data_IF_501039271129
#
_entry.id   IF_501039271129
#
_cell.length_a   1.000
_cell.length_b   1.000
_cell.length_c   1.000
_cell.angle_alpha   90.00
_cell.angle_beta   90.00
_cell.angle_gamma   90.00
#
_symmetry.space_group_name_H-M   'P 1'
#
loop_
_entity.id
_entity.type
_entity.pdbx_description
1 polymer ?
#
# COMPACT_ATOMS: atom_id res chain seq x y z
N UNK A 1 -27.47 65.72 34.02
CA UNK A 1 -26.53 64.29 34.55
C UNK A 1 -27.18 62.79 34.18
N UNK A 2 -26.98 62.41 33.63
CA UNK A 2 -28.30 61.05 33.40
C UNK A 2 -27.92 59.90 32.10
N UNK A 3 -26.05 59.89 32.26
CA UNK A 3 -25.81 58.66 31.23
C UNK A 3 -25.09 58.01 31.62
N UNK A 4 -24.81 57.93 33.10
CA UNK A 4 -23.61 56.93 33.20
C UNK A 4 -23.76 55.17 33.71
N UNK A 5 -25.17 55.10 34.07
CA UNK A 5 -25.39 54.28 34.69
C UNK A 5 -25.98 53.10 33.99
N UNK A 6 -25.96 53.16 33.17
CA UNK A 6 -27.04 52.54 32.17
C UNK A 6 -26.08 51.07 31.12
N UNK A 7 -24.54 51.44 31.06
CA UNK A 7 -23.40 50.78 30.31
C UNK A 7 -23.03 49.39 31.41
N UNK A 8 -23.24 49.73 32.58
CA UNK A 8 -22.21 49.44 34.02
C UNK A 8 -23.08 47.55 33.86
N UNK A 9 -24.15 47.60 34.06
CA UNK A 9 -25.50 45.76 33.64
C UNK A 9 -25.21 45.28 32.56
N UNK A 10 -24.95 46.26 31.13
CA UNK A 10 -24.91 45.13 29.57
C UNK A 10 -23.75 44.52 29.97
N UNK A 11 -22.56 45.12 30.41
CA UNK A 11 -21.23 44.79 30.73
C UNK A 11 -21.03 43.31 31.29
N UNK A 12 -21.96 43.21 32.17
CA UNK A 12 -21.62 41.88 33.43
C UNK A 12 -22.71 40.62 32.53
N UNK A 13 -23.30 40.95 31.37
CA UNK A 13 -24.47 39.93 30.94
C UNK A 13 -23.45 39.35 30.00
N UNK A 14 -23.20 39.65 28.97
CA UNK A 14 -22.03 39.51 28.17
C UNK A 14 -20.87 38.41 28.59
N UNK A 15 -20.14 39.01 29.56
CA UNK A 15 -19.05 38.23 30.24
C UNK A 15 -19.70 36.94 30.67
N UNK A 16 -20.91 36.52 31.36
CA UNK A 16 -21.00 35.55 31.88
C UNK A 16 -21.74 34.09 30.73
N UNK A 17 -21.98 34.81 29.09
CA UNK A 17 -22.72 34.14 28.28
C UNK A 17 -21.80 33.79 27.88
N UNK A 18 -20.53 34.28 27.39
CA UNK A 18 -19.52 34.00 26.48
C UNK A 18 -18.25 33.06 27.70
N UNK A 19 -18.50 32.80 28.67
CA UNK A 19 -17.83 31.89 29.52
C UNK A 19 -18.46 30.10 29.70
N UNK A 20 -19.79 30.32 29.45
CA UNK A 20 -20.51 29.39 29.66
C UNK A 20 -21.06 28.41 28.25
N UNK A 21 -20.68 29.99 26.72
CA UNK A 21 -20.56 29.06 25.82
C UNK A 21 -19.14 28.48 25.13
N UNK A 22 -18.27 29.23 26.16
CA UNK A 22 -16.59 28.15 25.97
C UNK A 22 -17.18 27.03 26.71
N UNK A 23 -17.40 26.45 27.93
CA UNK A 23 -17.44 25.26 28.61
C UNK A 23 -18.49 24.49 27.49
N UNK A 24 -19.17 24.44 26.85
CA UNK A 24 -19.71 23.62 25.85
C UNK A 24 -19.40 23.24 24.84
N UNK A 25 -18.36 24.08 24.25
CA UNK A 25 -18.00 23.72 22.84
C UNK A 25 -17.08 21.92 22.84
N UNK A 26 -16.10 22.17 24.23
CA UNK A 26 -14.92 21.53 25.06
C UNK A 26 -15.16 20.26 25.66
N UNK A 27 -16.56 19.52 25.25
CA UNK A 27 -16.89 18.26 25.34
C UNK A 27 -17.27 17.28 24.35
N UNK A 28 -17.58 17.79 23.48
CA UNK A 28 -17.26 16.77 21.84
C UNK A 28 -15.80 16.06 21.03
N UNK A 29 -15.15 16.45 22.15
CA UNK A 29 -13.50 15.82 21.18
C UNK A 29 -13.32 14.60 22.15
N UNK A 30 -14.14 13.72 22.45
CA UNK A 30 -13.66 12.41 22.95
C UNK A 30 -14.72 11.37 22.32
N UNK A 31 -14.63 11.23 21.15
CA UNK A 31 -14.69 10.30 20.55
C UNK A 31 -13.32 9.26 20.09
N UNK A 32 -13.26 8.82 21.24
CA UNK A 32 -12.27 7.78 20.91
C UNK A 32 -11.86 6.95 20.24
N UNK A 33 -11.44 6.46 18.92
CA UNK A 33 -11.08 5.95 17.96
C UNK A 33 -11.84 4.71 17.86
N UNK A 34 -13.11 4.48 18.24
CA UNK A 34 -12.96 2.46 18.03
C UNK A 34 -12.86 2.40 16.81
N UNK A 35 -11.17 1.73 17.34
CA UNK A 35 -10.71 0.42 15.99
C UNK A 35 -11.92 -0.40 15.62
N UNK A 36 -12.63 -0.15 14.81
CA UNK A 36 -13.79 -1.17 14.54
C UNK A 36 -12.85 -2.48 13.93
N UNK A 37 -13.12 -3.59 14.83
CA UNK A 37 -12.87 -4.57 14.63
C UNK A 37 -12.76 -5.27 13.16
N UNK A 38 -13.10 -5.14 12.04
CA UNK A 38 -13.36 -5.10 10.56
C UNK A 38 -12.04 -5.19 10.05
N UNK A 39 -11.10 -4.52 10.36
CA UNK A 39 -9.70 -4.68 9.67
C UNK A 39 -8.76 -5.49 9.97
N UNK A 40 -8.91 -6.52 10.49
CA UNK A 40 -8.13 -7.83 11.35
C UNK A 40 -8.93 -9.14 11.13
N UNK A 41 -8.22 -9.94 10.69
CA UNK A 41 -8.76 -11.37 10.44
C UNK A 41 -9.81 -11.56 11.34
N UNK A 42 -9.09 -11.79 12.95
CA UNK A 42 -9.74 -12.52 14.02
C UNK A 42 -10.63 -11.90 14.32
N UNK A 43 -11.48 -10.75 13.83
CA UNK A 43 -12.99 -10.01 14.10
C UNK A 43 -14.01 -10.96 12.76
N UNK A 44 -13.83 -11.71 11.90
CA UNK A 44 -14.52 -12.58 10.45
C UNK A 44 -14.26 -13.91 11.18
N UNK A 45 -15.51 -14.86 10.98
CA UNK A 45 -15.27 -16.16 11.06
C UNK A 45 -14.19 -16.60 9.74
N UNK A 46 -14.08 -17.42 10.79
CA UNK A 46 -12.60 -18.63 9.75
C UNK A 46 -13.27 -19.05 8.44
N UNK A 47 -12.16 -18.71 7.68
CA UNK A 47 -12.73 -18.81 6.04
C UNK A 47 -13.33 -18.23 5.44
N UNK A 48 -14.43 -17.11 5.80
CA UNK A 48 -14.86 -16.05 5.30
C UNK A 48 -14.09 -15.31 4.29
N UNK A 49 -14.92 -14.63 3.68
CA UNK A 49 -14.54 -14.13 2.26
C UNK A 49 -13.73 -12.93 3.27
N UNK A 50 -14.30 -11.85 3.86
CA UNK A 50 -12.80 -11.04 4.90
C UNK A 50 -11.99 -11.31 5.56
N UNK A 51 -12.47 -12.43 6.51
CA UNK A 51 -11.32 -13.44 7.28
C UNK A 51 -10.19 -13.53 6.27
N UNK A 52 -10.47 -14.34 4.68
CA UNK A 52 -9.49 -14.55 4.37
C UNK A 52 -8.91 -13.22 3.30
N UNK A 53 -9.60 -12.24 3.02
CA UNK A 53 -9.07 -11.06 1.93
C UNK A 53 -8.15 -10.53 3.08
N UNK A 54 -8.19 -10.19 4.35
CA UNK A 54 -7.21 -9.77 4.85
C UNK A 54 -5.77 -10.17 5.06
N UNK A 55 -6.19 -11.91 5.71
CA UNK A 55 -4.86 -12.29 5.41
C UNK A 55 -4.09 -12.22 4.30
N UNK A 56 -4.65 -12.11 3.38
CA UNK A 56 -4.36 -12.10 1.77
C UNK A 56 -3.15 -11.01 1.78
N UNK A 57 -4.27 -9.58 2.33
CA UNK A 57 -3.91 -8.06 2.04
C UNK A 57 -2.34 -8.41 2.94
N UNK A 58 -2.86 -8.97 4.52
CA UNK A 58 -1.35 -8.81 5.65
C UNK A 58 0.02 -9.44 4.45
N UNK A 59 -0.05 -10.52 3.65
CA UNK A 59 0.78 -11.05 3.32
C UNK A 59 1.27 -10.35 2.27
N UNK A 60 0.65 -10.03 1.34
CA UNK A 60 0.60 -8.95 0.28
C UNK A 60 1.81 -7.61 0.36
N UNK A 61 1.10 -6.78 1.36
CA UNK A 61 1.90 -5.73 2.48
C UNK A 61 3.33 -6.75 2.79
N UNK A 62 3.20 -8.03 3.23
CA UNK A 62 4.76 -8.04 3.46
C UNK A 62 5.68 -8.41 2.30
N UNK A 63 5.09 -8.99 1.38
CA UNK A 63 5.70 -9.42 -0.11
C UNK A 63 6.10 -8.12 -0.39
N UNK A 64 5.08 -7.22 -0.34
CA UNK A 64 5.30 -5.71 -0.96
C UNK A 64 6.77 -4.81 -0.50
N UNK A 65 6.84 -5.06 0.81
CA UNK A 65 7.97 -4.72 1.35
C UNK A 65 9.15 -5.15 1.20
N UNK A 66 9.53 -6.67 1.25
CA UNK A 66 10.41 -7.39 0.77
C UNK A 66 10.94 -7.35 -0.55
N UNK A 67 9.61 -6.80 -1.76
CA UNK A 67 10.44 -6.55 -3.18
C UNK A 67 10.52 -5.15 -3.13
N UNK A 68 10.25 -4.25 -2.38
CA UNK A 68 10.89 -3.18 -2.56
C UNK A 68 12.60 -2.71 -2.12
N UNK A 69 13.03 -3.57 -0.90
CA UNK A 69 14.21 -4.11 -0.27
C UNK A 69 15.15 -5.12 -1.15
N UNK A 70 14.37 -5.75 -1.98
CA UNK A 70 14.97 -6.48 -3.18
C UNK A 70 15.13 -5.51 -4.46
N UNK A 71 14.62 -4.55 -4.53
CA UNK A 71 14.99 -3.52 -5.41
C UNK A 71 15.63 -2.47 -5.34
N UNK A 72 16.07 -2.10 -4.32
CA UNK A 72 16.99 -1.38 -3.32
C UNK A 72 18.10 -1.91 -3.71
N UNK A 73 18.20 -3.24 -3.08
CA UNK A 73 19.48 -4.52 -3.63
C UNK A 73 20.19 -4.36 -4.89
N UNK A 74 18.92 -4.70 -5.76
CA UNK A 74 19.69 -4.39 -7.43
C UNK A 74 19.79 -3.49 -7.75
N UNK A 75 19.04 -2.06 -7.71
CA UNK A 75 19.61 -0.77 -7.88
C UNK A 75 21.20 -0.27 -7.41
N UNK A 76 21.99 -1.23 -6.39
CA UNK A 76 23.24 -0.55 -5.59
C UNK A 76 23.94 -1.61 -6.80
N UNK A 77 23.94 -3.06 -7.44
CA UNK A 77 24.14 -3.62 -8.38
C UNK A 77 24.62 -3.46 -9.40
N UNK A 78 23.10 -2.71 -10.54
CA UNK A 78 23.07 -2.16 -11.61
C UNK A 78 23.98 -0.46 -11.26
N UNK A 79 24.85 -0.32 -11.88
CA UNK A 79 25.87 0.68 -11.77
C UNK A 79 25.21 1.70 -12.61
N UNK A 80 24.40 1.13 -14.34
CA UNK A 80 23.51 2.16 -15.26
C UNK A 80 22.61 2.87 -14.68
N UNK A 81 22.84 4.10 -14.48
CA UNK A 81 21.78 4.77 -14.59
C UNK A 81 20.74 5.07 -15.53
N UNK A 82 20.78 4.52 -16.54
CA UNK A 82 19.55 4.86 -17.84
C UNK A 82 18.93 3.61 -17.58
N UNK A 83 19.41 2.34 -16.80
CA UNK A 83 18.83 1.11 -17.01
C UNK A 83 17.89 1.33 -15.46
N UNK A 84 18.58 1.42 -14.71
CA UNK A 84 17.99 1.73 -13.24
C UNK A 84 16.57 2.79 -13.79
N UNK A 85 16.72 4.08 -13.95
CA UNK A 85 15.47 4.55 -14.48
C UNK A 85 14.37 3.59 -15.22
N UNK A 86 14.92 3.25 -16.27
CA UNK A 86 13.54 2.45 -16.88
C UNK A 86 13.38 1.09 -16.05
N UNK A 87 14.05 0.78 -14.78
CA UNK A 87 13.22 -0.83 -13.73
C UNK A 87 12.42 -0.09 -12.95
N UNK A 88 12.57 1.38 -12.64
CA UNK A 88 12.06 2.34 -11.77
C UNK A 88 10.44 2.49 -12.65
N UNK A 89 10.89 3.21 -13.70
CA UNK A 89 9.38 3.10 -14.69
C UNK A 89 8.60 2.15 -14.67
N UNK A 90 8.87 0.78 -14.90
CA UNK A 90 8.70 -0.21 -15.52
C UNK A 90 7.98 -0.87 -13.91
N UNK A 91 8.57 -1.34 -12.69
CA UNK A 91 8.06 -1.25 -11.72
C UNK A 91 6.52 -0.64 -11.26
N UNK A 92 6.90 1.03 -11.45
CA UNK A 92 5.41 1.62 -11.18
C UNK A 92 4.23 1.17 -12.15
N UNK A 93 4.65 0.86 -13.59
CA UNK A 93 3.81 0.67 -14.76
C UNK A 93 3.32 -0.95 -14.15
N UNK A 94 4.10 -1.63 -13.96
CA UNK A 94 3.46 -3.18 -13.31
C UNK A 94 3.09 -3.40 -12.34
N UNK A 95 2.96 -2.19 -11.01
CA UNK A 95 2.33 -1.81 -9.92
C UNK A 95 0.93 -1.64 -10.00
N UNK A 96 0.96 -0.47 -11.64
CA UNK A 96 -0.22 -0.27 -11.84
C UNK A 96 -1.36 -1.62 -12.58
N UNK A 97 -0.78 -2.13 -13.67
CA UNK A 97 -0.98 -3.25 -14.19
C UNK A 97 -1.82 -4.38 -13.28
N UNK A 98 -0.85 -4.52 -12.08
CA UNK A 98 -1.25 -5.67 -11.43
C UNK A 98 -2.70 -5.50 -10.64
N UNK A 99 -2.91 -4.16 -9.89
CA UNK A 99 -3.91 -4.03 -10.20
C UNK A 99 -4.98 -4.04 -10.71
N UNK A 100 -5.19 -3.72 -11.99
CA UNK A 100 -5.74 -3.65 -12.67
C UNK A 100 -6.21 -5.32 -13.60
N UNK A 101 -5.29 -6.14 -13.82
CA UNK A 101 -5.22 -7.03 -14.05
C UNK A 101 -6.31 -7.95 -12.80
N UNK A 102 -6.37 -7.92 -11.81
CA UNK A 102 -6.41 -8.28 -10.53
C UNK A 102 -8.06 -8.02 -10.29
N UNK A 103 -8.25 -7.10 -10.49
CA UNK A 103 -9.96 -6.33 -10.19
C UNK A 103 -9.98 -7.46 -11.44
N UNK A 104 -10.03 -7.60 -12.35
CA UNK A 104 -10.71 -8.30 -13.93
C UNK A 104 -10.77 -9.83 -12.95
N UNK A 105 -9.94 -10.77 -12.70
CA UNK A 105 -9.84 -11.64 -11.59
C UNK A 105 -10.90 -11.98 -10.97
N UNK A 106 -11.37 -10.58 -10.01
CA UNK A 106 -12.05 -10.35 -8.79
C UNK A 106 -13.35 -10.51 -9.78
N UNK A 107 -13.68 -9.94 -10.32
CA UNK A 107 -14.84 -9.53 -11.15
C UNK A 107 -15.47 -11.11 -11.88
N UNK A 108 -14.41 -11.38 -12.69
CA UNK A 108 -14.78 -12.67 -13.40
C UNK A 108 -14.93 -14.00 -12.19
N UNK A 109 -14.24 -14.04 -10.76
CA UNK A 109 -14.36 -15.31 -10.13
C UNK A 109 -16.19 -15.64 -9.84
N UNK A 110 -17.19 -15.05 -9.94
CA UNK A 110 -18.50 -15.27 -9.53
C UNK A 110 -18.85 -15.59 -8.55
N UNK A 111 -18.11 -15.09 -7.68
CA UNK A 111 -18.37 -15.21 -6.27
C UNK A 111 -19.19 -13.94 -5.48
N UNK A 112 -20.28 -14.60 -4.57
CA UNK A 112 -21.03 -13.09 -3.75
C UNK A 112 -20.60 -12.30 -2.84
N UNK A 113 -21.05 -11.46 -2.39
CA UNK A 113 -20.67 -10.42 -1.18
C UNK A 113 -19.02 -9.86 -1.36
N UNK A 114 -17.61 -10.13 -0.36
CA UNK A 114 -17.04 -9.53 -0.49
C UNK A 114 -16.15 -10.78 -1.77
N UNK A 115 -16.42 -12.08 -1.73
CA UNK A 115 -15.98 -12.59 -2.50
C UNK A 115 -14.37 -12.37 -3.46
N UNK A 116 -15.30 -11.68 -4.45
CA UNK A 116 -14.75 -10.74 -5.21
C UNK A 116 -13.42 -9.83 -5.35
N UNK A 117 -13.73 -9.04 -4.04
CA UNK A 117 -12.60 -8.89 -3.49
C UNK A 117 -11.11 -9.44 -2.94
N UNK A 118 -12.06 -11.04 -2.27
CA UNK A 118 -10.83 -11.78 -1.44
C UNK A 118 -9.90 -12.01 -3.10
N UNK A 119 -10.66 -12.68 -4.33
CA UNK A 119 -9.81 -12.90 -5.15
C UNK A 119 -9.11 -11.83 -5.77
N UNK A 120 -9.19 -10.93 -6.15
CA UNK A 120 -8.52 -9.49 -6.56
C UNK A 120 -7.21 -9.59 -5.51
N UNK A 121 -7.66 -9.34 -3.89
CA UNK A 121 -6.25 -9.58 -3.39
C UNK A 121 -5.26 -10.39 -3.39
N UNK A 122 -6.06 -11.37 -3.23
CA UNK A 122 -5.29 -13.19 -3.32
C UNK A 122 -4.55 -12.88 -4.92
N UNK A 123 -5.15 -12.80 -6.13
CA UNK A 123 -4.46 -12.51 -7.44
C UNK A 123 -2.95 -11.45 -7.25
N UNK A 124 -3.52 -10.20 -6.70
CA UNK A 124 -1.70 -9.16 -5.99
C UNK A 124 -1.21 -10.10 -5.45
N UNK A 125 -1.90 -10.80 -4.19
CA UNK A 125 -0.48 -11.24 -3.44
C UNK A 125 0.82 -12.45 -4.09
N UNK A 126 -0.25 -13.03 -5.09
CA UNK A 126 0.66 -14.22 -5.84
C UNK A 126 1.61 -13.25 -7.11
N UNK A 127 0.98 -12.25 -7.53
CA UNK A 127 1.49 -11.86 -8.92
C UNK A 127 3.00 -11.06 -8.22
N UNK A 128 2.55 -10.30 -6.67
CA UNK A 128 3.65 -9.68 -5.96
C UNK A 128 5.16 -10.94 -5.50
N UNK A 129 4.20 -11.92 -5.17
CA UNK A 129 5.59 -13.28 -4.65
C UNK A 129 6.36 -13.73 -6.20
N UNK A 130 5.29 -13.41 -7.29
CA UNK A 130 5.73 -13.66 -8.70
C UNK A 130 7.22 -13.19 -8.72
N UNK A 131 6.93 -11.90 -8.84
CA UNK A 131 7.72 -10.57 -8.87
C UNK A 131 8.67 -10.25 -8.45
N UNK A 132 8.77 -10.77 -6.62
CA UNK A 132 10.04 -10.61 -6.01
C UNK A 132 10.46 -12.15 -6.23
N UNK A 133 9.98 -13.47 -6.39
CA UNK A 133 11.20 -14.26 -7.30
C UNK A 133 11.80 -14.00 -8.00
N UNK A 134 11.42 -13.61 -9.07
CA UNK A 134 12.15 -13.30 -10.68
C UNK A 134 12.93 -11.93 -9.95
N UNK A 135 12.78 -10.62 -8.95
CA UNK A 135 13.58 -10.18 -8.58
C UNK A 135 15.07 -10.77 -7.45
N UNK A 136 14.30 -11.26 -6.87
CA UNK A 136 15.83 -12.27 -6.10
C UNK A 136 16.52 -12.90 -7.06
N UNK A 137 15.81 -13.67 -8.11
CA UNK A 137 17.00 -13.81 -9.12
C UNK A 137 17.80 -13.24 -10.04
N UNK A 138 17.67 -11.96 -10.01
CA UNK A 138 18.02 -10.92 -10.89
C UNK A 138 19.59 -10.48 -10.10
N UNK A 139 19.09 -10.18 -8.82
CA UNK A 139 19.89 -10.14 -7.57
C UNK A 139 20.69 -11.21 -7.69
N UNK A 140 21.03 -12.88 -7.58
CA UNK A 140 21.56 -13.69 -7.00
C UNK A 140 22.39 -13.46 -8.52
N UNK A 141 22.10 -13.53 -9.67
CA UNK A 141 22.74 -13.87 -10.87
C UNK A 141 23.45 -12.44 -11.47
N UNK A 142 23.32 -11.11 -11.23
CA UNK A 142 23.99 -10.18 -11.34
C UNK A 142 25.15 -9.73 -10.18
N UNK A 143 24.75 -10.35 -8.81
CA UNK A 143 26.44 -11.18 -8.21
C UNK A 143 27.22 -12.05 -8.14
N UNK A 144 26.70 -13.15 -9.74
CA UNK A 144 27.01 -14.17 -10.07
C UNK A 144 28.43 -13.80 -11.03
N UNK A 145 27.32 -12.74 -11.68
CA UNK A 145 28.29 -12.26 -13.05
C UNK A 145 29.31 -11.03 -13.06
N UNK A 146 29.14 -10.26 -11.41
CA UNK A 146 30.14 -9.50 -11.09
C UNK A 146 31.18 -9.69 -11.24
N UNK A 147 31.63 -11.08 -10.63
CA UNK A 147 33.08 -11.12 -10.79
C UNK A 147 33.60 -11.66 -12.22
N UNK A 148 32.66 -11.41 -13.51
CA UNK A 148 33.24 -11.94 -14.95
C UNK A 148 33.36 -10.46 -15.49
N UNK A 149 32.77 -9.70 -14.92
CA UNK A 149 32.75 -7.92 -15.53
C UNK A 149 32.09 -7.70 -17.45
N UNK A 150 31.96 -8.90 -17.64
CA UNK A 150 31.28 -8.65 -18.56
C UNK A 150 29.88 -7.77 -18.92
N UNK A 151 29.24 -6.60 -19.56
CA UNK A 151 27.86 -6.35 -18.97
C UNK A 151 27.10 -7.48 -19.90
N UNK A 152 27.25 -7.81 -21.03
CA UNK A 152 25.95 -8.57 -22.03
C UNK A 152 25.59 -9.83 -20.96
N UNK A 153 26.09 -10.25 -20.25
CA UNK A 153 25.98 -11.31 -18.94
C UNK A 153 25.13 -10.54 -17.87
N UNK A 154 25.00 -9.24 -17.73
CA UNK A 154 24.52 -8.73 -16.28
C UNK A 154 23.35 -8.14 -17.16
N UNK A 155 23.56 -8.22 -18.16
CA UNK A 155 21.98 -7.36 -19.01
C UNK A 155 20.93 -8.83 -18.85
N UNK A 156 21.55 -10.14 -19.20
CA UNK A 156 20.75 -11.33 -19.42
C UNK A 156 19.65 -11.57 -18.04
N UNK A 157 20.72 -11.51 -16.82
CA UNK A 157 20.20 -11.52 -15.55
C UNK A 157 18.78 -10.85 -15.15
N UNK A 158 18.61 -9.30 -16.06
CA UNK A 158 18.02 -9.03 -16.24
C UNK A 158 16.24 -8.74 -16.73
N UNK A 159 16.56 -9.63 -18.13
CA UNK A 159 15.55 -9.33 -18.44
C UNK A 159 14.36 -10.23 -18.40
N UNK A 160 14.44 -11.29 -17.37
CA UNK A 160 13.25 -11.83 -16.63
C UNK A 160 12.41 -10.42 -15.86
N UNK A 161 12.91 -9.81 -15.78
CA UNK A 161 12.31 -8.61 -15.21
C UNK A 161 11.53 -7.65 -16.07
N UNK A 162 11.09 -8.47 -17.44
CA UNK A 162 10.49 -7.61 -18.09
C UNK A 162 9.26 -8.79 -19.03
N UNK A 163 8.57 -9.59 -18.04
CA UNK A 163 7.91 -10.77 -17.82
C UNK A 163 6.49 -10.83 -19.14
N UNK A 164 5.93 -9.90 -19.31
CA UNK A 164 4.95 -9.49 -20.46
C UNK A 164 5.56 -9.23 -21.76
N UNK A 165 6.92 -8.80 -22.07
CA UNK A 165 7.61 -9.04 -23.32
C UNK A 165 8.29 -10.40 -22.97
N UNK A 166 8.71 -10.88 -22.08
CA UNK A 166 9.50 -12.07 -22.52
C UNK A 166 8.97 -13.44 -22.07
N UNK A 167 8.74 -14.08 -22.74
CA UNK A 167 8.58 -15.58 -22.14
C UNK A 167 9.16 -16.48 -21.49
N UNK A 168 8.78 -17.29 -20.25
CA UNK A 168 9.25 -17.78 -19.90
C UNK A 168 10.06 -18.99 -20.65
N UNK A 169 11.42 -18.93 -21.18
CA UNK A 169 11.92 -20.13 -21.52
C UNK A 169 11.28 -21.39 -21.13
N UNK A 170 10.78 -22.14 -21.66
CA UNK A 170 10.12 -23.92 -20.77
C UNK A 170 11.19 -24.67 -20.31
#
# INVERSE_FOLDING_TARGET
MGCRLQWDLLMKSVARVCLLSMLFVLTAARGAAAEQCTDKPECWPDGSAMNTGLIYAQKERTLVAELQDTQRKLFKLVVDGRLVHALRVQEKAWSQYKVAECDVIGELSGGGGSWPSTKAVECEMNLTSQRLHRMRDAVRCVRRVSASGIWDEKAQCLYQLAPLAVPLEK
#
